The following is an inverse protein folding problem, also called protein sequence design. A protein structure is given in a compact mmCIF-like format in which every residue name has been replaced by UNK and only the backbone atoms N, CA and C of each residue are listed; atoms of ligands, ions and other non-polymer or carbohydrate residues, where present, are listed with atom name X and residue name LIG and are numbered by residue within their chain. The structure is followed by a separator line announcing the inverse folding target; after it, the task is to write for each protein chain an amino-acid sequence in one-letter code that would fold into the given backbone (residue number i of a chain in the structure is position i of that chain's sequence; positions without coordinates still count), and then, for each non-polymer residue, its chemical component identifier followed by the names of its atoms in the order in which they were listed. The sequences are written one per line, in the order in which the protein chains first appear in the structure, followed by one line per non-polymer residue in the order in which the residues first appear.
data_IF_586600141968
#
_entry.id   IF_586600141968
#
_cell.length_a   1.000
_cell.length_b   1.000
_cell.length_c   1.000
_cell.angle_alpha   90.00
_cell.angle_beta   90.00
_cell.angle_gamma   90.00
#
_symmetry.space_group_name_H-M   'P 1'
#
loop_
_entity.id
_entity.type
_entity.pdbx_description
1 polymer ?
#
# COMPACT_ATOMS: atom_id res chain seq x y z
N UNK A 1 22.46 6.82 1.66
CA UNK A 1 21.64 5.48 2.64
C UNK A 1 21.52 5.25 3.93
N UNK A 2 20.65 4.90 4.84
CA UNK A 2 20.64 4.66 5.92
C UNK A 2 21.28 3.08 6.29
N UNK A 3 22.39 2.65 6.55
CA UNK A 3 23.22 1.27 6.84
C UNK A 3 22.87 0.83 7.82
N UNK A 4 21.92 -0.45 8.36
CA UNK A 4 22.17 -1.34 8.89
C UNK A 4 23.34 -2.33 9.66
N UNK A 5 24.11 -2.12 10.40
CA UNK A 5 25.06 -3.50 10.79
C UNK A 5 24.11 -4.57 11.15
N UNK A 6 24.57 -5.79 10.54
CA UNK A 6 24.17 -7.19 10.89
C UNK A 6 25.13 -7.88 11.64
N UNK A 7 26.30 -7.31 11.64
CA UNK A 7 27.13 -7.86 12.57
C UNK A 7 28.41 -6.66 13.31
N UNK A 8 28.66 -6.91 14.24
CA UNK A 8 29.40 -5.88 15.10
C UNK A 8 31.00 -6.23 15.13
N UNK A 9 31.09 -7.52 14.87
CA UNK A 9 32.77 -7.93 14.50
C UNK A 9 32.97 -7.43 13.94
N UNK A 10 34.69 -7.34 14.22
CA UNK A 10 35.21 -6.42 13.49
C UNK A 10 36.40 -7.46 12.57
N UNK A 11 36.47 -8.49 12.48
CA UNK A 11 36.37 -9.31 11.41
C UNK A 11 35.91 -9.51 10.02
N UNK A 12 37.21 -9.76 9.06
CA UNK A 12 37.06 -9.34 7.83
C UNK A 12 35.94 -10.08 7.48
N UNK A 13 34.62 -9.53 6.64
CA UNK A 13 33.42 -10.13 6.41
C UNK A 13 33.13 -9.79 4.67
N UNK A 14 32.52 -10.68 4.18
CA UNK A 14 32.80 -10.77 2.65
C UNK A 14 31.50 -11.47 2.07
N UNK A 15 30.72 -11.25 0.66
CA UNK A 15 30.51 -11.86 0.29
C UNK A 15 28.41 -12.04 0.81
N UNK A 16 28.32 -10.96 0.76
CA UNK A 16 26.71 -10.47 1.49
C UNK A 16 25.61 -11.20 0.63
N UNK A 17 24.72 -12.07 0.55
CA UNK A 17 23.64 -12.14 0.19
C UNK A 17 22.09 -12.53 1.00
N UNK A 18 21.38 -11.66 0.21
CA UNK A 18 20.14 -11.22 1.02
C UNK A 18 18.70 -11.69 0.45
N UNK A 19 17.99 -12.55 1.64
CA UNK A 19 17.06 -13.46 0.77
C UNK A 19 15.65 -13.06 1.95
N UNK A 20 14.70 -12.44 1.39
CA UNK A 20 13.46 -12.22 2.67
C UNK A 20 14.46 -11.62 3.84
N UNK A 21 14.39 -12.03 4.94
CA UNK A 21 14.67 -11.51 6.21
C UNK A 21 15.91 -11.74 6.44
N UNK A 22 16.18 -12.74 5.96
CA UNK A 22 17.76 -13.25 6.06
C UNK A 22 19.15 -12.67 5.36
N UNK A 23 19.91 -12.42 6.05
CA UNK A 23 21.15 -11.79 5.62
C UNK A 23 22.17 -12.71 5.87
N UNK A 24 22.75 -13.28 4.86
CA UNK A 24 23.95 -14.38 4.91
C UNK A 24 25.16 -13.86 4.14
N UNK A 25 26.31 -14.00 5.15
CA UNK A 25 27.66 -13.86 4.34
C UNK A 25 28.51 -14.49 4.97
N UNK A 26 29.90 -14.00 4.27
CA UNK A 26 31.31 -14.99 4.93
C UNK A 26 31.60 -14.51 6.13
N UNK A 27 32.24 -14.76 7.34
CA UNK A 27 32.69 -13.79 7.77
C UNK A 27 34.10 -14.77 8.90
N UNK A 28 35.32 -14.21 9.21
CA UNK A 28 36.54 -14.84 9.57
C UNK A 28 36.74 -14.95 10.99
N UNK A 29 35.66 -14.30 12.12
CA UNK A 29 35.92 -13.73 13.52
C UNK A 29 36.50 -15.08 13.99
N UNK A 30 36.55 -16.20 13.46
CA UNK A 30 37.60 -17.46 14.27
C UNK A 30 38.80 -17.87 13.41
N UNK A 31 39.38 -17.46 13.06
CA UNK A 31 40.30 -17.53 11.97
C UNK A 31 39.83 -18.88 11.11
N UNK A 32 38.99 -18.86 10.74
CA UNK A 32 38.30 -19.86 9.61
C UNK A 32 37.15 -18.99 8.63
N UNK A 33 36.94 -19.08 7.91
CA UNK A 33 35.63 -19.15 7.42
C UNK A 33 34.64 -19.54 7.70
N UNK A 34 33.41 -19.15 7.90
CA UNK A 34 32.61 -19.50 8.01
C UNK A 34 31.20 -18.65 7.19
N UNK A 35 30.07 -19.61 7.44
CA UNK A 35 28.58 -18.35 6.83
C UNK A 35 27.79 -18.40 8.18
N UNK A 36 27.72 -17.14 8.50
CA UNK A 36 26.51 -16.73 9.11
C UNK A 36 25.83 -15.94 8.65
N UNK A 37 24.96 -16.39 9.56
CA UNK A 37 23.34 -15.24 9.27
C UNK A 37 22.50 -14.21 9.98
N UNK A 38 21.97 -13.16 9.64
CA UNK A 38 21.42 -12.78 10.91
C UNK A 38 19.77 -12.52 10.39
N UNK A 39 18.60 -12.42 11.40
CA UNK A 39 17.35 -12.16 10.44
C UNK A 39 17.45 -10.24 10.62
N UNK A 40 16.99 -9.36 9.76
CA UNK A 40 16.88 -8.33 9.50
C UNK A 40 15.35 -8.06 9.69
N UNK A 41 15.49 -7.22 11.02
CA UNK A 41 14.02 -6.37 11.24
C UNK A 41 14.67 -5.13 10.76
N UNK A 42 13.69 -5.30 9.47
CA UNK A 42 13.38 -3.79 9.06
C UNK A 42 12.76 -2.85 10.10
N UNK A 43 13.23 -1.74 10.44
CA UNK A 43 12.53 -0.97 11.65
C UNK A 43 10.72 -1.29 11.33
N UNK A 44 10.61 -1.54 11.98
CA UNK A 44 9.18 -1.73 12.69
C UNK A 44 8.21 -0.34 12.29
N UNK A 45 8.52 0.44 11.34
CA UNK A 45 7.53 1.44 10.60
C UNK A 45 6.19 1.09 10.90
N UNK A 46 5.68 1.66 11.66
CA UNK A 46 4.10 2.17 11.49
C UNK A 46 3.73 3.13 10.52
N UNK A 47 2.78 2.53 9.48
CA UNK A 47 2.49 3.50 8.40
C UNK A 47 1.09 3.98 9.15
N UNK A 48 1.30 5.39 9.41
CA UNK A 48 0.23 6.15 9.70
C UNK A 48 -0.53 6.61 8.43
N UNK A 49 -1.45 6.65 8.44
CA UNK A 49 -2.28 7.28 7.33
C UNK A 49 -2.88 8.70 8.40
N UNK A 50 -2.67 9.57 7.47
CA UNK A 50 -3.52 10.85 7.58
C UNK A 50 -4.64 10.92 6.97
N UNK A 51 -6.16 10.83 7.53
CA UNK A 51 -6.91 11.01 7.40
C UNK A 51 -7.50 12.51 7.18
N UNK A 52 -7.83 12.86 6.13
CA UNK A 52 -8.19 14.39 5.64
C UNK A 52 -9.68 15.03 5.98
N UNK A 53 -10.30 16.18 6.00
CA UNK A 53 -11.23 16.54 6.18
C UNK A 53 -12.09 15.91 4.16
N UNK A 54 -13.19 15.36 4.24
CA UNK A 54 -13.33 15.27 2.79
C UNK A 54 -13.30 13.74 2.30
N UNK A 55 -13.04 14.07 1.10
CA UNK A 55 -12.03 12.81 0.51
C UNK A 55 -11.05 12.31 0.31
N UNK A 56 -10.99 11.02 0.80
CA UNK A 56 -9.66 9.95 1.29
C UNK A 56 -9.69 9.31 0.04
N UNK A 57 -8.19 8.45 -0.32
CA UNK A 57 -8.48 6.91 -0.96
C UNK A 57 -7.77 6.18 -0.36
N UNK A 58 -7.72 5.12 0.49
CA UNK A 58 -6.76 4.33 1.93
C UNK A 58 -6.72 3.26 1.50
N UNK A 59 -5.56 2.98 1.21
CA UNK A 59 -5.45 1.07 1.70
C UNK A 59 -5.89 0.58 2.56
N UNK A 60 -6.21 -0.79 2.48
CA UNK A 60 -6.83 -1.90 3.65
C UNK A 60 -6.04 -2.76 3.60
N UNK A 61 -5.80 -2.67 4.90
CA UNK A 61 -4.53 -3.61 5.71
C UNK A 61 -5.17 -5.01 6.17
N UNK A 62 -4.56 -6.05 6.48
CA UNK A 62 -5.15 -7.09 7.33
C UNK A 62 -5.67 -6.54 8.59
N UNK A 63 -4.30 -5.35 9.16
CA UNK A 63 -4.78 -4.81 10.24
C UNK A 63 -6.75 -4.02 10.48
N UNK A 64 -6.73 -3.48 9.51
CA UNK A 64 -8.17 -2.80 9.16
C UNK A 64 -9.14 -4.30 9.12
N UNK A 65 -8.94 -5.18 8.34
CA UNK A 65 -9.59 -6.03 8.17
C UNK A 65 -10.11 -7.05 9.30
N UNK A 66 -8.99 -7.26 10.22
CA UNK A 66 -9.21 -7.62 11.43
C UNK A 66 -10.06 -7.28 12.36
N UNK A 67 -10.08 -6.10 12.48
CA UNK A 67 -10.87 -5.04 13.24
C UNK A 67 -12.31 -4.59 12.82
N UNK A 68 -12.39 -4.49 11.53
CA UNK A 68 -13.17 -3.98 10.52
C UNK A 68 -13.97 -4.93 9.26
N UNK A 69 -14.53 -5.78 9.67
CA UNK A 69 -14.40 -6.94 8.58
C UNK A 69 -15.09 -6.53 7.59
N UNK A 70 -15.85 -5.68 7.30
CA UNK A 70 -16.97 -5.51 6.54
C UNK A 70 -16.98 -3.35 6.71
N UNK A 71 -17.69 -3.24 6.00
CA UNK A 71 -18.23 -1.42 5.15
C UNK A 71 -19.19 -1.35 6.68
N UNK A 72 -20.00 -1.69 7.03
CA UNK A 72 -20.56 -1.30 8.17
C UNK A 72 -19.93 -1.54 9.47
N UNK A 73 -19.24 -2.21 9.77
CA UNK A 73 -18.43 -2.14 10.96
C UNK A 73 -17.02 -1.22 10.90
N UNK A 74 -16.80 -0.82 9.94
CA UNK A 74 -15.39 0.05 10.08
C UNK A 74 -16.69 1.82 9.94
N UNK A 75 -17.65 1.97 9.53
CA UNK A 75 -18.37 3.00 9.42
C UNK A 75 -18.46 3.08 10.85
N UNK A 76 -19.45 2.29 11.74
CA UNK A 76 -19.56 2.45 12.68
C UNK A 76 -18.48 2.34 13.34
N UNK A 77 -17.46 1.96 13.53
CA UNK A 77 -16.13 2.04 13.95
C UNK A 77 -15.54 3.31 14.04
N UNK A 78 -15.18 4.20 12.99
CA UNK A 78 -14.90 5.48 12.52
C UNK A 78 -15.94 6.59 12.60
N UNK A 79 -17.11 6.52 12.69
CA UNK A 79 -18.57 7.65 12.84
C UNK A 79 -17.92 8.54 14.26
N UNK A 80 -17.45 8.50 15.24
CA UNK A 80 -17.02 8.94 16.37
C UNK A 80 -15.49 9.73 16.26
N UNK A 81 -14.44 8.78 15.10
CA UNK A 81 -13.49 9.36 15.20
C UNK A 81 -12.66 10.59 14.07
N UNK A 82 -13.86 10.03 13.10
CA UNK A 82 -13.42 10.96 11.81
C UNK A 82 -14.48 11.11 11.06
N UNK A 83 -15.91 11.28 11.42
CA UNK A 83 -17.14 11.34 10.79
C UNK A 83 -17.52 10.59 9.92
N UNK A 84 -17.04 9.46 9.78
CA UNK A 84 -17.09 8.84 8.16
C UNK A 84 -18.56 8.60 7.84
N UNK A 85 -18.61 9.04 6.95
CA UNK A 85 -20.26 9.03 5.91
C UNK A 85 -20.11 8.21 4.46
N UNK A 86 -19.00 8.14 4.32
CA UNK A 86 -19.04 7.08 3.22
C UNK A 86 -18.03 6.04 2.97
N UNK A 87 -18.23 4.94 1.87
CA UNK A 87 -16.99 3.83 1.90
C UNK A 87 -17.42 3.68 0.33
N UNK A 88 -16.44 3.23 -0.22
CA UNK A 88 -16.83 2.99 -2.00
C UNK A 88 -15.14 1.60 -2.06
N UNK A 89 -15.99 0.89 -2.04
CA UNK A 89 -14.42 0.02 -2.91
C UNK A 89 -14.89 -0.29 -3.82
N UNK A 90 -13.86 -0.63 -4.94
CA UNK A 90 -13.90 -1.37 -6.58
C UNK A 90 -13.29 -2.54 -6.52
N UNK A 91 -14.45 -3.23 -7.34
CA UNK A 91 -14.39 -4.53 -7.42
C UNK A 91 -14.51 -4.76 -9.14
N UNK A 92 -12.90 -5.27 -9.20
CA UNK A 92 -12.61 -5.28 -11.03
C UNK A 92 -13.30 -6.04 -11.73
N UNK A 93 -13.67 -7.64 -11.23
CA UNK A 93 -14.15 -8.17 -12.21
C UNK A 93 -15.85 -7.92 -13.12
N UNK A 94 -16.32 -7.28 -11.72
CA UNK A 94 -17.68 -6.88 -12.06
C UNK A 94 -17.21 -5.25 -12.94
N UNK A 95 -16.74 -4.59 -12.45
CA UNK A 95 -16.27 -2.99 -12.96
C UNK A 95 -17.22 -1.99 -12.28
N UNK A 96 -18.08 -2.50 -11.04
CA UNK A 96 -17.96 -1.45 -10.22
C UNK A 96 -17.60 -1.06 -8.80
N UNK A 97 -18.53 0.21 -8.26
CA UNK A 97 -18.15 0.01 -7.10
C UNK A 97 -19.15 -0.24 -6.25
N UNK A 98 -18.87 -0.82 -4.97
CA UNK A 98 -19.74 -1.16 -3.94
C UNK A 98 -19.69 -0.05 -3.00
N UNK A 99 -20.75 0.58 -2.70
CA UNK A 99 -21.17 1.84 -1.40
C UNK A 99 -21.82 1.46 -0.31
N UNK A 100 -20.97 1.83 0.89
CA UNK A 100 -21.64 1.78 1.68
C UNK A 100 -21.86 3.49 2.56
N UNK A 101 -22.81 3.95 2.77
CA UNK A 101 -23.12 5.37 3.25
C UNK A 101 -23.48 4.81 5.21
N UNK A 102 -23.26 6.13 5.55
CA UNK A 102 -23.86 6.43 7.21
C UNK A 102 -24.49 8.32 7.25
N UNK A 103 -25.53 7.37 8.05
CA UNK A 103 -26.20 8.77 8.46
C UNK A 103 -26.02 9.03 9.63
N UNK A 104 -24.88 10.27 10.16
CA UNK A 104 -24.81 10.33 11.97
C UNK A 104 -25.96 10.94 12.20
N UNK A 105 -26.88 11.40 11.76
CA UNK A 105 -28.53 11.65 12.45
C UNK A 105 -29.07 10.38 13.36
N UNK A 106 -28.95 9.35 12.31
CA UNK A 106 -29.75 7.64 12.91
C UNK A 106 -28.79 7.04 13.14
N UNK A 107 -27.21 7.19 13.13
CA UNK A 107 -25.87 6.58 13.65
C UNK A 107 -26.43 4.99 13.27
N UNK A 108 -26.54 5.06 11.58
CA UNK A 108 -27.10 3.73 11.35
C UNK A 108 -26.09 3.82 9.85
N UNK A 109 -25.08 2.36 9.61
CA UNK A 109 -25.43 2.24 7.68
C UNK A 109 -26.05 2.06 6.87
N UNK A 110 -26.00 2.28 5.62
CA UNK A 110 -26.77 1.55 4.63
C UNK A 110 -26.15 1.39 3.20
N UNK A 111 -26.74 0.62 2.48
CA UNK A 111 -25.93 0.55 1.31
C UNK A 111 -25.67 -1.01 1.19
N UNK A 112 -24.68 -1.13 0.91
CA UNK A 112 -23.40 -2.65 0.87
C UNK A 112 -22.90 -2.71 1.68
N UNK A 113 -23.46 -3.98 2.07
CA UNK A 113 -22.46 -4.36 3.48
C UNK A 113 -21.39 -5.30 2.73
N UNK A 114 -19.77 -4.61 2.35
CA UNK A 114 -19.29 -5.66 1.02
C UNK A 114 -17.95 -6.04 2.09
N UNK A 115 -17.98 -7.00 2.39
CA UNK A 115 -16.33 -7.23 3.19
C UNK A 115 -15.06 -6.60 2.42
N UNK A 116 -14.39 -6.50 3.47
CA UNK A 116 -12.77 -5.13 3.57
C UNK A 116 -11.88 -6.40 2.90
N UNK A 117 -11.37 -6.18 2.12
CA UNK A 117 -10.29 -6.90 1.21
C UNK A 117 -8.73 -6.11 1.17
N UNK A 118 -8.15 -6.58 1.64
CA UNK A 118 -6.85 -6.03 2.35
C UNK A 118 -5.89 -5.92 0.60
N UNK A 119 -5.40 -5.13 0.60
CA UNK A 119 -4.57 -4.46 -0.83
C UNK A 119 -5.41 -3.91 -1.80
N UNK A 120 -6.50 -3.68 -1.41
CA UNK A 120 -7.59 -3.33 -2.34
C UNK A 120 -8.04 -1.55 -1.60
N UNK A 121 -7.97 -0.87 -2.36
CA UNK A 121 -7.84 0.51 -1.78
C UNK A 121 -9.80 1.28 -1.50
N UNK A 122 -10.22 1.43 -0.38
CA UNK A 122 -11.26 2.62 -0.05
C UNK A 122 -10.98 4.09 -0.56
N UNK A 123 -11.93 4.46 -1.41
CA UNK A 123 -12.62 5.80 -1.80
C UNK A 123 -13.27 6.08 0.10
N UNK A 124 -13.17 7.11 0.44
CA UNK A 124 -13.47 7.66 1.67
C UNK A 124 -13.89 9.00 2.01
N UNK A 125 -15.16 9.28 2.56
CA UNK A 125 -15.44 10.49 2.66
C UNK A 125 -15.34 10.90 4.59
N UNK A 126 -14.90 11.58 5.24
CA UNK A 126 -14.67 11.50 6.36
C UNK A 126 -15.28 13.25 6.42
N UNK A 127 -15.55 13.50 7.72
CA UNK A 127 -16.50 14.51 8.43
C UNK A 127 -15.39 15.12 9.53
N UNK A 128 -14.29 14.78 9.91
CA UNK A 128 -13.24 14.80 10.53
C UNK A 128 -11.55 14.69 10.23
N UNK A 129 -10.70 15.33 10.76
CA UNK A 129 -9.06 14.69 9.81
C UNK A 129 -8.56 14.08 11.44
N UNK A 130 -7.64 13.02 10.73
CA UNK A 130 -6.45 12.49 12.37
C UNK A 130 -6.24 12.07 11.61
N UNK A 131 -5.34 10.77 13.09
CA UNK A 131 -4.08 9.54 12.17
C UNK A 131 -4.86 8.25 12.80
N UNK A 132 -4.25 7.22 11.51
CA UNK A 132 -4.89 6.35 12.19
C UNK A 132 -3.07 5.22 11.95
N UNK A 133 -3.07 4.40 12.52
CA UNK A 133 -2.20 3.12 11.98
C UNK A 133 -2.31 2.37 11.18
N UNK A 134 -2.00 2.22 9.99
CA UNK A 134 -2.74 1.30 9.15
C UNK A 134 -2.14 -0.22 9.64
N UNK A 135 -1.02 -0.45 9.44
CA UNK A 135 -0.11 -1.59 10.22
C UNK A 135 1.18 -1.06 10.39
N UNK A 136 2.18 -2.18 10.23
CA UNK A 136 3.56 -2.29 10.38
C UNK A 136 4.60 -2.61 8.98
N UNK A 137 5.30 -2.10 8.71
CA UNK A 137 5.88 -2.68 7.33
C UNK A 137 6.68 -4.12 7.46
N UNK A 138 6.11 -5.09 7.60
CA UNK A 138 6.65 -5.85 7.85
C UNK A 138 6.41 -6.99 6.30
N UNK A 139 7.86 -8.10 6.73
CA UNK A 139 7.33 -8.92 5.27
C UNK A 139 6.06 -9.98 5.21
N UNK A 140 5.23 -10.13 6.47
CA UNK A 140 4.24 -10.67 6.59
C UNK A 140 2.89 -9.46 5.94
N UNK A 141 3.00 -8.54 6.02
CA UNK A 141 2.06 -7.51 5.52
C UNK A 141 2.42 -7.36 4.54
N UNK A 142 3.89 -7.39 3.65
CA UNK A 142 4.10 -7.37 2.61
C UNK A 142 3.09 -8.46 1.20
N UNK A 143 2.42 -8.31 1.54
CA UNK A 143 1.34 -9.29 0.47
C UNK A 143 1.26 -8.82 -1.23
N UNK A 144 1.72 -9.73 -1.88
CA UNK A 144 1.52 -9.63 -3.50
C UNK A 144 0.46 -8.88 -3.99
N UNK A 145 0.27 -7.51 -4.58
CA UNK A 145 -0.83 -7.72 -5.61
C UNK A 145 -1.26 -7.93 -6.34
N UNK A 146 -2.35 -8.30 -7.12
CA UNK A 146 -2.83 -8.68 -8.26
C UNK A 146 -3.40 -7.91 -8.87
N UNK A 147 -2.97 -7.65 -9.74
CA UNK A 147 -3.32 -6.20 -11.32
C UNK A 147 -4.27 -6.71 -11.67
N UNK A 148 -5.48 -6.48 -12.02
CA UNK A 148 -6.94 -6.87 -12.84
C UNK A 148 -6.37 -6.06 -14.14
N UNK A 149 -6.80 -6.68 -15.09
CA UNK A 149 -6.94 -5.84 -16.61
C UNK A 149 -8.17 -5.09 -16.41
N UNK A 150 -8.00 -3.96 -16.47
CA UNK A 150 -8.51 -2.73 -16.71
C UNK A 150 -8.18 -1.71 -15.45
N UNK A 151 -9.23 -1.41 -14.45
CA UNK A 151 -9.29 -0.47 -13.56
C UNK A 151 -9.15 -1.23 -12.55
N UNK A 152 -8.09 -0.70 -11.74
CA UNK A 152 -7.76 -0.94 -10.07
C UNK A 152 -8.09 -0.21 -9.42
N UNK A 153 -8.48 0.13 -7.82
CA UNK A 153 -8.23 0.70 -6.77
C UNK A 153 -7.27 -0.27 -5.98
N UNK A 154 -6.08 0.25 -5.81
CA UNK A 154 -5.51 -0.92 -4.39
C UNK A 154 -4.28 -0.07 -3.81
N UNK A 155 -3.52 -0.47 -2.87
CA UNK A 155 -2.70 0.06 -2.26
C UNK A 155 -1.33 -1.05 -1.52
N UNK A 156 -0.49 -0.82 -1.09
CA UNK A 156 0.16 -1.18 -0.70
C UNK A 156 1.71 -1.14 0.22
N UNK A 157 1.77 -1.03 1.32
CA UNK A 157 2.69 -0.49 2.50
C UNK A 157 4.64 -0.85 2.34
N UNK A 158 4.69 -1.72 0.95
CA UNK A 158 5.99 -2.27 1.39
C UNK A 158 6.40 -1.46 0.03
N UNK A 159 6.70 -0.23 -0.16
CA UNK A 159 6.87 0.62 -1.18
C UNK A 159 8.71 0.60 -0.82
N UNK A 160 9.90 0.55 -1.95
CA UNK A 160 11.23 0.96 -1.60
C UNK A 160 10.94 2.88 -1.32
N UNK A 161 11.75 3.22 -0.39
CA UNK A 161 11.80 4.68 -0.37
C UNK A 161 11.70 5.33 -1.44
N UNK A 162 11.44 6.55 -1.61
CA UNK A 162 11.01 7.12 -2.93
C UNK A 162 10.24 6.64 -3.99
N UNK A 163 9.92 5.69 -3.98
CA UNK A 163 9.37 4.57 -5.18
C UNK A 163 8.27 5.55 -6.22
N UNK A 164 8.35 5.83 -6.99
CA UNK A 164 7.71 6.66 -7.87
C UNK A 164 6.85 5.53 -8.68
N UNK A 165 5.77 7.10 -9.14
CA UNK A 165 4.52 7.00 -10.36
C UNK A 165 6.12 5.73 -11.79
N UNK A 166 6.68 6.35 -11.66
CA UNK A 166 7.66 5.45 -12.74
C UNK A 166 8.52 4.28 -12.66
N UNK A 167 8.36 4.28 -11.34
CA UNK A 167 9.11 2.79 -10.97
C UNK A 167 8.21 1.95 -10.78
N UNK A 168 6.58 2.13 -10.66
CA UNK A 168 5.71 1.51 -10.67
C UNK A 168 5.36 1.43 -11.91
N UNK A 169 5.08 1.68 -12.81
CA UNK A 169 4.94 1.60 -14.52
C UNK A 169 6.30 0.82 -15.44
N UNK A 170 7.48 1.11 -14.89
CA UNK A 170 8.98 0.62 -15.51
C UNK A 170 8.68 -1.05 -14.19
N UNK A 171 8.28 -0.93 -13.35
CA UNK A 171 8.21 -2.57 -12.51
C UNK A 171 7.23 -3.21 -13.02
N UNK A 172 6.02 -3.05 -13.30
CA UNK A 172 5.20 -3.59 -13.52
C UNK A 172 4.95 -3.94 -15.52
N UNK A 173 5.95 -3.16 -16.45
CA UNK A 173 6.03 -3.45 -17.40
C UNK A 173 5.12 -2.05 -18.26
N UNK A 174 5.93 -1.00 -19.05
CA UNK A 174 5.66 -0.42 -20.02
C UNK A 174 4.02 -0.64 -20.87
N UNK A 175 4.57 -1.77 -21.25
CA UNK A 175 3.65 -2.61 -22.19
C UNK A 175 2.15 -3.00 -21.55
N UNK A 176 2.17 -2.73 -20.20
CA UNK A 176 1.12 -3.60 -19.78
C UNK A 176 0.29 -2.42 -18.83
N UNK A 177 0.86 -0.87 -18.58
CA UNK A 177 0.42 -0.44 -17.69
C UNK A 177 -0.53 0.62 -18.49
N UNK A 178 -1.53 1.08 -18.86
CA UNK A 178 -2.08 2.57 -19.40
C UNK A 178 -1.91 3.24 -18.53
N UNK A 179 -2.77 4.02 -17.21
CA UNK A 179 -1.81 5.06 -16.57
C UNK A 179 -1.91 4.41 -14.68
N UNK A 180 -1.49 5.01 -14.18
CA UNK A 180 -1.66 5.17 -12.81
C UNK A 180 -1.98 6.87 -12.22
N UNK A 181 -2.78 6.48 -11.25
CA UNK A 181 -2.94 7.72 -10.23
C UNK A 181 -2.85 7.98 -8.92
N UNK A 182 -2.78 8.84 -8.31
CA UNK A 182 -2.96 9.04 -6.93
C UNK A 182 -3.55 10.25 -6.57
N UNK A 183 -4.13 10.42 -5.76
CA UNK A 183 -4.91 11.49 -4.71
C UNK A 183 -3.69 12.60 -4.07
N UNK A 184 -3.86 13.38 -4.78
CA UNK A 184 -2.74 14.68 -3.90
C UNK A 184 -3.93 15.21 -2.75
N UNK A 185 -3.74 14.62 -1.32
CA UNK A 185 -4.85 15.41 -0.16
C UNK A 185 -5.00 16.57 0.05
N UNK A 186 -3.40 16.81 -0.21
CA UNK A 186 -3.20 19.10 -0.48
C UNK A 186 -4.13 19.68 -0.88
N UNK A 187 -4.27 19.12 -2.30
CA UNK A 187 -4.80 20.02 -3.15
C UNK A 187 -6.51 19.51 -3.40
N UNK A 188 -6.39 17.86 -3.23
CA UNK A 188 -7.28 17.51 -3.49
C UNK A 188 -7.83 16.60 -5.10
N UNK A 189 -6.46 16.67 -5.57
CA UNK A 189 -6.44 16.98 -7.03
C UNK A 189 -5.84 15.39 -7.52
N UNK A 190 -5.94 14.54 -8.72
CA UNK A 190 -5.44 13.35 -9.14
C UNK A 190 -4.70 13.96 -9.60
N UNK A 191 -2.90 13.16 -9.67
CA UNK A 191 -1.67 13.27 -10.13
C UNK A 191 -1.66 11.79 -10.85
N UNK A 192 -1.40 12.33 -11.97
CA UNK A 192 -1.47 11.11 -13.03
C UNK A 192 -0.32 11.28 -13.92
N UNK A 193 0.00 9.67 -14.42
CA UNK A 193 1.35 9.30 -15.06
C UNK A 193 0.87 8.21 -16.17
N UNK A 194 0.82 8.54 -17.34
CA UNK A 194 0.50 7.35 -18.11
C UNK A 194 1.66 7.04 -19.48
N UNK A 195 1.06 5.85 -19.89
CA UNK A 195 2.17 5.45 -21.23
C UNK A 195 1.41 5.64 -22.87
N UNK A 196 1.89 6.69 -23.42
CA UNK A 196 1.84 6.29 -24.92
C UNK A 196 2.51 5.80 -25.73
N UNK A 197 2.54 5.12 -26.54
CA UNK A 197 3.27 5.00 -27.58
C UNK A 197 4.98 4.38 -26.45
N UNK A 198 4.93 3.48 -25.55
CA UNK A 198 5.99 3.15 -24.76
C UNK A 198 6.65 4.37 -24.60
N UNK A 199 6.22 5.25 -24.31
CA UNK A 199 6.96 6.18 -23.40
C UNK A 199 6.36 6.63 -21.94
N UNK A 200 6.59 6.90 -20.98
CA UNK A 200 6.38 7.59 -19.78
C UNK A 200 5.86 8.93 -19.70
N UNK A 201 4.42 9.30 -19.69
CA UNK A 201 4.13 10.89 -19.17
C UNK A 201 3.37 11.19 -18.64
N UNK A 202 3.57 12.82 -18.06
CA UNK A 202 2.68 13.14 -16.96
C UNK A 202 3.70 13.56 -15.60
N UNK A 203 2.74 13.50 -14.73
CA UNK A 203 3.62 13.38 -13.15
C UNK A 203 4.24 12.38 -12.84
N UNK A 204 5.82 12.37 -12.66
CA UNK A 204 6.49 11.49 -11.63
C UNK A 204 6.50 11.81 -10.44
N UNK A 205 5.65 11.66 -9.62
CA UNK A 205 4.93 11.58 -8.07
C UNK A 205 5.62 10.53 -7.31
N UNK A 206 5.99 10.81 -6.22
CA UNK A 206 6.36 9.79 -5.34
C UNK A 206 5.04 8.86 -4.63
N UNK A 207 4.93 7.68 -4.27
CA UNK A 207 3.67 6.71 -3.84
C UNK A 207 4.30 6.52 -2.87
N UNK A 208 3.13 7.12 -1.74
CA UNK A 208 3.12 7.26 -0.33
C UNK A 208 2.23 5.81 -0.02
N UNK A 209 3.25 4.95 1.22
CA UNK A 209 2.65 3.88 1.46
C UNK A 209 1.62 3.70 2.50
N UNK A 210 0.48 3.10 1.63
CA UNK A 210 -0.97 3.48 2.47
C UNK A 210 -2.18 3.96 1.82
N UNK A 211 -1.47 4.75 0.90
CA UNK A 211 -2.28 5.41 -0.05
C UNK A 211 -2.50 4.62 -1.16
N UNK A 212 -4.30 4.65 -1.63
CA UNK A 212 -4.47 3.95 -3.08
C UNK A 212 -3.84 4.84 -4.15
N UNK A 213 -4.12 4.17 -4.83
CA UNK A 213 -3.29 4.13 -5.90
C UNK A 213 -4.40 3.72 -7.35
N UNK A 214 -5.25 4.35 -8.27
CA UNK A 214 -5.68 4.00 -9.18
C UNK A 214 -5.13 3.79 -10.60
N UNK A 215 -5.23 2.20 -11.13
CA UNK A 215 -3.83 2.09 -12.16
C UNK A 215 -5.01 1.40 -12.92
N UNK A 216 -4.91 1.55 -14.48
CA UNK A 216 -5.53 1.43 -15.48
C UNK A 216 -4.50 0.37 -16.04
N UNK A 217 -5.10 -1.07 -16.27
CA UNK A 217 -4.10 -1.82 -17.26
C UNK A 217 -4.29 -2.41 -18.64
N UNK A 218 -3.91 -2.71 -19.27
CA UNK A 218 -3.94 -3.11 -20.69
C UNK A 218 -3.96 -5.23 -20.38
N UNK A 219 -3.15 -5.20 -19.18
CA UNK A 219 -3.25 -7.11 -19.46
C UNK A 219 -3.16 -7.21 -18.31
N UNK A 220 -3.98 -8.13 -17.27
CA UNK A 220 -3.83 -8.87 -15.62
C UNK A 220 -2.15 -9.04 -15.50
N UNK A 221 -1.54 -8.76 -14.07
CA UNK A 221 -0.28 -8.99 -13.42
C UNK A 221 -0.64 -9.86 -12.62
N UNK A 222 -0.42 -11.33 -12.19
CA UNK A 222 -0.35 -12.18 -11.02
C UNK A 222 0.54 -11.58 -9.39
N UNK A 223 0.54 -11.38 -8.61
CA UNK A 223 1.65 -11.07 -7.33
C UNK A 223 2.48 -9.96 -7.55
N UNK A 224 1.86 -9.19 -8.41
CA UNK A 224 3.08 -8.02 -8.35
C UNK A 224 3.63 -7.36 -6.98
N UNK A 225 4.96 -7.70 -6.86
CA UNK A 225 5.78 -6.92 -5.47
C UNK A 225 6.97 -5.72 -6.49
N UNK A 226 6.78 -4.66 -5.86
CA UNK A 226 7.57 -3.16 -6.51
C UNK A 226 8.88 -3.87 -6.35
#
# INVERSE_FOLDING_TARGET
GIGYFVSLNNARQEEPAAYDQRVVWQDNRDGVWQIYSALVQLPTDEVQYEVVVGFNNMMVTDNVTAVSPDAFSLLSAWEGKFGLTSLKQYDPPTGVYRVADYDMGTHAASGDNFTLESGKALLMTAGTGGIFVLGQRTMSNCSPLTLEQGFNNVGTLCLPSGYSAYDFINSVGKSRVISIQQLDKDTGLWRGASVRDGVIMGDNFVITPGEGIMVQMLGKVYGWTP
#
